data_IF_675459384556
#
_entry.id   IF_675459384556
#
_cell.length_a   1.000
_cell.length_b   1.000
_cell.length_c   1.000
_cell.angle_alpha   90.00
_cell.angle_beta   90.00
_cell.angle_gamma   90.00
#
_symmetry.space_group_name_H-M   'P 1'
#
loop_
_entity.id
_entity.type
_entity.pdbx_description
1 polymer ?
#
# COMPACT_ATOMS: atom_id res chain seq x y z
N UNK A 1 9.26 -2.39 -19.46
CA UNK A 1 8.80 -1.99 -18.07
C UNK A 1 7.84 -1.10 -17.16
N UNK A 2 7.36 -2.39 -16.20
CA UNK A 2 5.68 -2.04 -15.89
C UNK A 2 5.30 -2.41 -14.75
N UNK A 3 6.51 -2.33 -13.89
CA UNK A 3 6.43 -3.94 -13.30
C UNK A 3 7.00 -3.01 -11.42
N UNK A 4 7.12 -1.43 -11.24
CA UNK A 4 7.41 -0.71 -10.46
C UNK A 4 6.09 -0.48 -9.71
N UNK A 5 5.31 0.02 -10.48
CA UNK A 5 3.63 0.31 -9.63
C UNK A 5 2.90 -1.27 -9.58
N UNK A 6 3.10 -2.05 -10.46
CA UNK A 6 2.39 -3.19 -9.43
C UNK A 6 3.39 -3.67 -7.66
N UNK A 7 4.62 -3.30 -7.59
CA UNK A 7 4.83 -3.28 -6.31
C UNK A 7 4.17 -2.28 -5.21
N UNK A 8 3.97 -0.99 -5.58
CA UNK A 8 3.31 0.35 -5.06
C UNK A 8 1.95 -0.07 -4.71
N UNK A 9 1.36 -1.23 -5.75
CA UNK A 9 -0.25 -1.60 -5.94
C UNK A 9 -0.46 -2.71 -4.84
N UNK A 10 0.70 -3.25 -4.60
CA UNK A 10 0.32 -4.58 -3.64
C UNK A 10 0.90 -4.00 -2.50
N UNK A 11 1.21 -2.90 -1.49
CA UNK A 11 1.50 -2.74 -0.45
C UNK A 11 0.62 -1.63 -0.14
N UNK A 12 0.05 -0.72 -1.56
CA UNK A 12 -1.05 -0.03 -1.31
C UNK A 12 -2.86 -0.58 -0.90
N UNK A 13 -2.70 -2.23 -1.51
CA UNK A 13 -3.95 -2.82 -1.48
C UNK A 13 -3.87 -3.38 -0.08
N UNK A 14 -2.24 -4.23 0.48
CA UNK A 14 -2.72 -4.57 1.37
C UNK A 14 -2.76 -3.61 2.77
N UNK A 15 -2.20 -2.73 2.46
CA UNK A 15 -2.33 -1.45 4.29
C UNK A 15 -3.80 -1.42 3.71
N UNK A 16 -4.43 -0.73 2.97
CA UNK A 16 -5.99 -0.64 2.86
C UNK A 16 -6.69 -1.79 3.79
N UNK A 17 -6.64 -3.09 3.20
CA UNK A 17 -6.69 -4.17 3.84
C UNK A 17 -6.61 -4.52 5.16
N UNK A 18 -5.79 -4.04 5.82
CA UNK A 18 -4.94 -3.97 7.11
C UNK A 18 -5.98 -2.99 7.92
N UNK A 19 -6.23 -1.52 7.11
CA UNK A 19 -6.89 -0.58 8.13
C UNK A 19 -8.37 -1.48 7.92
N UNK A 20 -9.06 -1.73 6.96
CA UNK A 20 -10.57 -1.93 7.18
C UNK A 20 -10.85 -3.25 8.01
N UNK A 21 -9.79 -4.15 8.81
CA UNK A 21 -10.18 -5.11 9.57
C UNK A 21 -9.86 -4.53 10.69
N UNK A 22 -9.79 -2.68 11.08
CA UNK A 22 -10.01 -2.21 12.66
C UNK A 22 -11.10 -1.46 12.02
N UNK A 23 -12.09 -1.27 10.90
CA UNK A 23 -13.38 -1.10 10.76
C UNK A 23 -14.42 -1.70 11.33
N UNK A 24 -15.40 -0.91 11.97
CA UNK A 24 -16.94 -1.73 12.17
C UNK A 24 -17.87 -0.89 11.63
N UNK A 25 -18.63 -1.55 9.95
CA UNK A 25 -19.48 -1.07 9.37
C UNK A 25 -20.66 -1.16 10.25
N UNK A 26 -21.88 -0.56 9.98
CA UNK A 26 -23.23 -1.15 9.97
C UNK A 26 -23.69 -1.86 9.14
N UNK A 27 -23.43 -1.56 7.78
CA UNK A 27 -24.03 -1.95 6.84
C UNK A 27 -23.27 -2.24 5.25
N UNK A 28 -23.56 -2.31 4.18
CA UNK A 28 -22.70 -1.94 3.15
C UNK A 28 -21.97 -1.01 2.49
N UNK A 29 -22.63 -0.03 2.82
CA UNK A 29 -22.43 1.43 2.22
C UNK A 29 -21.56 1.92 3.04
N UNK A 30 -21.68 2.14 4.41
CA UNK A 30 -20.69 2.20 5.21
C UNK A 30 -19.11 1.47 5.32
N UNK A 31 -19.34 0.31 4.55
CA UNK A 31 -18.43 -0.25 4.26
C UNK A 31 -17.63 -0.11 2.86
N UNK A 32 -18.22 0.29 1.87
CA UNK A 32 -17.74 0.56 0.65
C UNK A 32 -16.98 2.30 0.96
N UNK A 33 -17.89 3.33 1.81
CA UNK A 33 -17.69 4.37 2.01
C UNK A 33 -16.20 4.15 2.59
N UNK A 34 -16.36 3.54 3.82
CA UNK A 34 -14.80 3.06 4.87
C UNK A 34 -13.88 2.94 3.81
N UNK A 35 -13.72 2.10 3.22
CA UNK A 35 -12.93 1.33 2.31
C UNK A 35 -12.41 2.88 1.02
N UNK A 36 -13.42 3.67 0.67
CA UNK A 36 -12.96 5.00 0.06
C UNK A 36 -11.93 5.57 0.66
N UNK A 37 -12.26 6.01 1.91
CA UNK A 37 -11.61 6.72 2.78
C UNK A 37 -10.32 5.75 3.28
N UNK A 38 -10.26 4.54 3.28
CA UNK A 38 -8.74 4.07 3.99
C UNK A 38 -8.00 4.21 2.65
N UNK A 39 -8.35 4.12 1.78
CA UNK A 39 -7.85 3.72 0.26
C UNK A 39 -7.16 5.51 -0.12
N UNK A 40 -7.82 6.51 0.32
CA UNK A 40 -7.33 8.19 -0.03
C UNK A 40 -6.49 8.56 1.13
N UNK A 41 -6.33 7.61 2.64
CA UNK A 41 -5.65 7.65 3.42
C UNK A 41 -4.12 7.39 3.36
N UNK A 42 -4.19 5.65 2.41
CA UNK A 42 -3.56 5.14 2.00
C UNK A 42 -2.40 5.99 0.75
N UNK A 43 -3.46 6.22 -0.04
CA UNK A 43 -2.69 7.30 -0.77
C UNK A 43 -1.79 8.46 -0.21
N UNK A 44 -2.72 9.18 0.23
CA UNK A 44 -1.98 10.42 0.93
C UNK A 44 -0.25 10.44 2.21
N UNK A 45 -0.95 8.77 2.63
CA UNK A 45 0.44 8.58 2.91
C UNK A 45 1.71 8.15 2.24
N UNK A 46 1.64 7.38 1.03
CA UNK A 46 2.38 7.50 -0.13
C UNK A 46 3.01 8.54 -0.48
N UNK A 47 1.93 9.92 -1.10
CA UNK A 47 2.50 10.59 -1.65
C UNK A 47 3.64 11.39 -0.26
N UNK A 48 2.79 11.51 0.83
CA UNK A 48 3.18 12.78 2.46
C UNK A 48 4.77 11.97 2.41
N UNK A 49 4.93 10.41 2.75
CA UNK A 49 6.05 10.18 2.67
C UNK A 49 7.27 10.10 1.68
N UNK A 50 6.35 10.01 0.31
CA UNK A 50 7.27 10.34 -0.74
C UNK A 50 7.58 8.48 -0.85
N UNK A 51 7.08 7.79 -0.98
CA UNK A 51 7.64 6.73 -0.46
C UNK A 51 8.13 6.40 -2.17
N UNK A 52 9.74 5.86 -2.33
CA UNK A 52 10.07 5.40 -3.77
C UNK A 52 10.65 4.56 -3.28
N UNK A 53 10.27 3.18 -4.30
CA UNK A 53 10.89 2.10 -4.59
C UNK A 53 11.99 1.77 -5.39
N UNK A 54 13.29 1.66 -4.88
CA UNK A 54 14.95 1.87 -5.25
C UNK A 54 14.89 0.59 -6.08
N UNK A 55 14.53 -0.48 -5.20
CA UNK A 55 15.67 -2.19 -5.65
C UNK A 55 14.44 -3.03 -4.98
N UNK A 56 14.45 -4.13 -5.62
CA UNK A 56 13.54 -5.03 -5.80
C UNK A 56 14.01 -6.80 -6.17
N UNK A 57 14.43 -7.50 -5.27
CA UNK A 57 14.57 -9.02 -5.78
C UNK A 57 13.64 -10.08 -5.31
N UNK A 58 13.21 -11.20 -6.19
CA UNK A 58 12.60 -12.24 -6.47
C UNK A 58 13.13 -13.59 -6.13
N UNK A 59 13.34 -14.09 -5.21
CA UNK A 59 13.79 -15.08 -5.19
C UNK A 59 13.35 -16.15 -5.95
N UNK A 60 14.73 -17.27 -6.26
CA UNK A 60 14.39 -18.41 -7.39
C UNK A 60 13.33 -18.94 -7.26
N UNK A 61 12.69 -19.39 -6.12
CA UNK A 61 11.48 -20.37 -6.05
C UNK A 61 10.11 -19.23 -5.86
N UNK A 62 10.45 -17.96 -5.83
CA UNK A 62 9.60 -17.07 -5.96
C UNK A 62 8.26 -16.57 -4.96
N UNK A 63 9.14 -17.71 -3.73
CA UNK A 63 8.40 -17.80 -2.37
C UNK A 63 8.44 -15.80 -1.61
N UNK A 64 9.54 -15.41 -1.99
CA UNK A 64 10.39 -14.17 -1.40
C UNK A 64 9.90 -12.76 -2.35
N UNK A 65 9.25 -11.79 -1.72
CA UNK A 65 9.65 -10.78 -2.20
C UNK A 65 10.37 -9.63 -1.94
N UNK A 66 11.05 -9.37 -1.92
CA UNK A 66 12.14 -8.77 -0.95
C UNK A 66 12.03 -6.82 -2.03
N UNK A 67 11.25 -6.01 -1.83
CA UNK A 67 12.00 -4.52 -2.09
C UNK A 67 12.55 -3.91 -1.39
N UNK A 68 13.16 -2.93 -1.47
CA UNK A 68 13.90 -1.59 -0.92
C UNK A 68 13.06 -0.62 -1.40
N UNK A 69 12.68 0.39 0.40
CA UNK A 69 11.52 1.53 0.20
C UNK A 69 12.94 2.56 1.08
N UNK A 70 12.92 3.40 0.07
CA UNK A 70 13.17 4.78 0.39
C UNK A 70 12.21 5.67 0.86
N UNK A 71 12.34 6.10 2.26
CA UNK A 71 11.26 6.98 2.78
C UNK A 71 12.58 8.20 3.00
N UNK A 72 12.18 9.72 2.37
CA UNK A 72 13.57 10.76 2.19
C UNK A 72 12.90 11.14 3.77
N UNK A 73 14.49 11.87 4.47
CA UNK A 73 14.15 12.47 5.48
C UNK A 73 13.24 13.52 5.65
N UNK A 74 12.14 13.77 6.36
CA UNK A 74 11.15 14.82 6.56
C UNK A 74 12.45 16.07 7.53
N UNK A 75 12.49 16.65 6.92
CA UNK A 75 13.27 18.09 7.40
C UNK A 75 12.29 19.13 7.76
#
# INVERSE_FOLDING_TARGET
>A
MQKIDDAKLLVHDHLVSVLMDLVVAEDEEDMELAKSEMSDMVDLLFESLQISFSSRSKSEDETVFQCEVTVPDLQ
#
